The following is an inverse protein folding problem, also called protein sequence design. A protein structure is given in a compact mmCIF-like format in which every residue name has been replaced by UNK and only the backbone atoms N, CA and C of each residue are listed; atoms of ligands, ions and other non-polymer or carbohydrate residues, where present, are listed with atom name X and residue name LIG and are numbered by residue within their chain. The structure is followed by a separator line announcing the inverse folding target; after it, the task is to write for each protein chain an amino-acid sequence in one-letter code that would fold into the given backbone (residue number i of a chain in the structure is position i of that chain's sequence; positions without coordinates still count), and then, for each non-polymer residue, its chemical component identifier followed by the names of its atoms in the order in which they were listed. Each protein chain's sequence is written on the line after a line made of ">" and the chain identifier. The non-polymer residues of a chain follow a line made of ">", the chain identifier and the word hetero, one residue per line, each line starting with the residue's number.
data_IF_592762920259
#
_entry.id   IF_592762920259
#
_cell.length_a   1.000
_cell.length_b   1.000
_cell.length_c   1.000
_cell.angle_alpha   90.00
_cell.angle_beta   90.00
_cell.angle_gamma   90.00
#
_symmetry.space_group_name_H-M   'P 1'
#
loop_
_entity.id
_entity.type
_entity.pdbx_description
1 polymer ?
#
# COMPACT_ATOMS: atom_id res chain seq x y z
N UNK A 1 -34.19 -2.51 5.99
CA UNK A 1 -32.94 -3.67 6.55
C UNK A 1 -31.96 -3.30 7.14
N UNK A 2 -31.14 -2.91 8.07
CA UNK A 2 -30.17 -3.09 8.77
C UNK A 2 -29.12 -4.04 8.49
N UNK A 3 -27.98 -3.53 7.59
CA UNK A 3 -26.61 -4.75 7.50
C UNK A 3 -26.08 -4.51 8.39
N UNK A 4 -25.38 -6.11 8.67
CA UNK A 4 -24.69 -6.16 9.89
C UNK A 4 -23.44 -4.52 10.41
N UNK A 5 -23.52 -4.53 11.78
CA UNK A 5 -22.78 -3.45 11.97
C UNK A 5 -21.01 -4.79 11.84
N UNK A 6 -20.23 -4.11 10.57
CA UNK A 6 -18.89 -4.37 10.80
C UNK A 6 -18.55 -4.25 12.40
N UNK A 7 -18.48 -5.17 13.27
CA UNK A 7 -17.36 -4.81 14.33
C UNK A 7 -15.89 -4.67 13.72
N UNK A 8 -14.96 -4.03 13.84
CA UNK A 8 -13.65 -3.75 13.87
C UNK A 8 -12.89 -4.74 14.61
N UNK A 9 -12.33 -5.74 13.88
CA UNK A 9 -11.72 -6.86 14.49
C UNK A 9 -10.56 -6.33 15.53
N UNK A 10 -10.25 -6.99 16.47
CA UNK A 10 -9.13 -6.11 17.05
C UNK A 10 -7.55 -5.98 16.28
N UNK A 11 -6.88 -4.97 16.55
CA UNK A 11 -5.75 -5.40 15.24
C UNK A 11 -4.85 -6.35 15.71
N UNK A 12 -4.11 -6.75 14.69
CA UNK A 12 -3.43 -8.34 14.90
C UNK A 12 -2.48 -8.14 15.64
N UNK A 13 -1.18 -8.58 16.19
CA UNK A 13 0.06 -8.53 16.64
C UNK A 13 0.70 -8.18 15.71
N UNK A 14 1.37 -6.94 16.30
CA UNK A 14 2.75 -6.37 15.36
C UNK A 14 3.16 -7.33 14.20
N UNK A 15 4.31 -8.38 14.90
CA UNK A 15 4.15 -9.66 13.88
C UNK A 15 3.50 -9.98 12.66
N UNK A 16 2.52 -9.51 12.61
CA UNK A 16 1.45 -10.00 11.45
C UNK A 16 1.13 -8.37 10.95
N UNK A 17 1.85 -7.38 11.18
CA UNK A 17 1.54 -6.40 10.11
C UNK A 17 2.19 -5.86 8.76
N UNK A 18 1.10 -6.02 8.17
CA UNK A 18 1.12 -5.71 6.43
C UNK A 18 2.24 -4.68 6.18
N UNK A 19 2.93 -4.90 5.27
CA UNK A 19 3.61 -3.09 4.88
C UNK A 19 2.87 -2.52 4.02
N UNK A 20 3.09 -1.02 4.12
CA UNK A 20 2.56 0.28 3.37
C UNK A 20 3.36 -0.14 2.55
N UNK A 21 1.89 0.07 1.59
CA UNK A 21 2.69 -0.19 0.06
C UNK A 21 3.65 1.42 -0.29
N UNK A 22 3.63 2.56 0.25
CA UNK A 22 4.55 3.70 -0.11
C UNK A 22 5.48 3.47 0.48
N UNK A 23 5.68 3.50 1.80
CA UNK A 23 7.28 3.31 2.79
C UNK A 23 7.86 2.15 2.96
N UNK A 24 6.58 1.12 2.95
CA UNK A 24 7.42 -0.37 3.07
C UNK A 24 7.44 -0.79 4.54
N UNK A 25 6.97 0.00 5.30
CA UNK A 25 7.44 -0.40 7.05
C UNK A 25 5.91 -1.05 7.33
N UNK A 26 6.24 -2.26 8.73
CA UNK A 26 4.96 -2.88 8.39
C UNK A 26 3.56 -2.41 9.85
N UNK A 27 2.93 -1.39 9.21
CA UNK A 27 2.20 -0.50 9.64
C UNK A 27 0.85 -0.83 9.67
N UNK A 28 0.55 -1.65 9.05
CA UNK A 28 -1.02 -2.29 8.56
C UNK A 28 -1.44 -3.58 9.15
N UNK A 29 -2.34 -3.06 9.97
CA UNK A 29 -3.19 -4.46 10.57
C UNK A 29 -3.63 -5.47 9.41
N UNK A 30 -4.64 -4.67 8.47
CA UNK A 30 -5.51 -5.62 7.14
C UNK A 30 -5.76 -4.73 5.95
N UNK A 31 -5.51 -5.45 4.90
CA UNK A 31 -5.46 -4.66 3.86
C UNK A 31 -7.25 -4.71 3.24
N UNK A 32 -7.69 -3.53 2.69
CA UNK A 32 -8.97 -3.63 2.24
C UNK A 32 -9.45 -3.11 3.70
N UNK A 33 -9.19 -2.26 4.77
CA UNK A 33 -9.52 -1.22 5.91
C UNK A 33 -9.13 0.06 5.63
N UNK A 34 -8.69 0.54 4.85
CA UNK A 34 -8.29 1.94 4.63
C UNK A 34 -7.40 2.75 5.69
N UNK A 35 -6.41 1.54 6.21
CA UNK A 35 -5.48 2.44 7.28
C UNK A 35 -4.76 3.33 7.26
N UNK A 36 -4.40 4.55 7.43
CA UNK A 36 -3.48 5.82 7.23
C UNK A 36 -1.93 5.27 7.78
N UNK A 37 -1.28 5.23 6.93
CA UNK A 37 -0.01 4.83 7.35
C UNK A 37 0.77 5.58 8.47
N UNK A 38 0.95 5.60 9.19
CA UNK A 38 1.56 6.44 10.82
C UNK A 38 2.84 7.32 10.00
N UNK A 39 4.09 6.53 9.26
CA UNK A 39 4.86 6.46 9.04
C UNK A 39 5.02 7.73 7.36
N UNK A 40 4.23 7.28 6.76
CA UNK A 40 4.54 8.62 5.60
C UNK A 40 3.05 9.11 5.05
N UNK A 41 1.64 8.57 6.12
CA UNK A 41 0.55 9.22 5.88
C UNK A 41 0.16 9.08 4.28
N UNK A 42 0.18 7.68 3.62
CA UNK A 42 -0.71 6.91 3.15
C UNK A 42 -1.67 6.35 3.58
N UNK A 43 -2.92 6.56 2.54
CA UNK A 43 -4.41 5.77 3.09
C UNK A 43 -4.31 4.48 2.16
N UNK A 44 -4.36 3.20 2.71
CA UNK A 44 -4.09 1.88 1.59
C UNK A 44 -5.35 2.01 1.21
N UNK A 45 -5.26 1.40 -0.05
CA UNK A 45 -5.89 1.33 -1.27
C UNK A 45 -5.65 0.34 -1.94
N UNK A 46 -5.91 -1.02 -2.19
CA UNK A 46 -5.79 -2.20 -2.91
C UNK A 46 -6.01 -2.09 -4.62
N UNK A 47 -6.63 -1.03 -4.46
CA UNK A 47 -7.23 -0.49 -5.69
C UNK A 47 -5.64 0.18 -6.67
N UNK A 48 -5.06 1.09 -5.56
CA UNK A 48 -4.35 2.02 -5.87
C UNK A 48 -2.75 0.70 -5.56
N UNK A 49 -2.95 -0.05 -5.03
CA UNK A 49 -1.56 -1.01 -4.63
C UNK A 49 -1.66 -1.98 -6.08
N UNK A 50 -2.68 -2.16 -7.04
CA UNK A 50 -2.96 -3.01 -8.35
C UNK A 50 -2.67 -2.12 -9.47
N UNK A 51 -3.10 -0.57 -9.28
CA UNK A 51 -2.88 0.23 -10.18
C UNK A 51 -2.06 1.70 -9.77
N UNK A 52 -0.36 1.43 -9.51
CA UNK A 52 0.02 1.88 -8.62
C UNK A 52 0.70 3.38 -9.48
N UNK A 53 0.54 3.64 -10.94
CA UNK A 53 0.50 4.75 -11.95
C UNK A 53 -0.35 5.76 -12.02
N UNK A 54 -1.42 5.29 -10.85
CA UNK A 54 -3.14 6.06 -11.28
C UNK A 54 -3.40 6.76 -9.71
N UNK A 55 -3.25 8.28 -9.99
CA UNK A 55 -4.37 8.94 -9.27
C UNK A 55 -5.70 8.52 -9.03
N UNK A 56 -6.07 7.89 -8.45
CA UNK A 56 -7.51 7.85 -8.16
C UNK A 56 -7.40 7.45 -6.36
N UNK A 57 -8.93 7.15 -6.24
CA UNK A 57 -8.72 6.58 -4.61
C UNK A 57 -8.71 7.70 -3.69
N UNK A 58 -8.64 7.55 -2.17
CA UNK A 58 -8.85 8.21 -1.43
C UNK A 58 -7.80 9.05 -1.12
N UNK A 59 -6.51 8.47 -1.58
CA UNK A 59 -5.36 9.74 -1.77
C UNK A 59 -5.24 10.98 -3.08
N UNK A 60 -6.22 11.61 -2.87
CA UNK A 60 -6.49 12.71 -3.52
C UNK A 60 -5.86 13.31 -4.83
N UNK A 61 -6.06 12.29 -5.82
CA UNK A 61 -5.22 12.33 -7.06
C UNK A 61 -3.57 12.06 -6.91
N UNK A 62 -2.77 11.63 -5.95
CA UNK A 62 -2.09 11.19 -5.59
C UNK A 62 -1.77 9.78 -6.15
N UNK A 63 -0.82 8.99 -7.17
CA UNK A 63 -0.65 8.14 -7.37
C UNK A 63 0.38 7.31 -6.61
N UNK A 64 0.47 5.89 -6.38
CA UNK A 64 1.24 4.99 -5.25
C UNK A 64 2.74 5.33 -5.95
N UNK A 65 2.85 5.83 -7.11
CA UNK A 65 4.12 5.60 -7.54
C UNK A 65 5.06 7.11 -7.37
N UNK A 66 4.28 7.97 -7.04
CA UNK A 66 4.60 9.78 -6.59
C UNK A 66 4.63 9.68 -4.55
N UNK A 67 3.57 8.96 -4.32
CA UNK A 67 3.70 9.14 -2.93
C UNK A 67 5.05 8.56 -2.11
N UNK A 68 5.43 7.34 -2.94
CA UNK A 68 6.81 6.66 -2.80
C UNK A 68 8.09 7.32 -2.84
N UNK A 69 7.91 7.76 -4.19
CA UNK A 69 8.74 9.22 -4.74
C UNK A 69 8.84 10.19 -3.62
N UNK A 70 7.57 10.39 -2.97
CA UNK A 70 7.61 12.18 -2.11
C UNK A 70 8.29 11.44 -0.74
N UNK A 71 7.87 10.28 -0.39
CA UNK A 71 8.69 9.78 0.82
C UNK A 71 9.54 9.81 0.89
N UNK A 72 10.30 8.82 -0.17
CA UNK A 72 11.97 8.99 -0.06
C UNK A 72 12.76 10.55 0.14
N UNK A 73 11.88 11.62 -0.40
CA UNK A 73 12.42 13.30 -0.87
C UNK A 73 12.25 13.57 0.86
N UNK A 74 10.86 13.61 1.00
CA UNK A 74 10.78 14.66 2.38
C UNK A 74 9.57 13.29 4.04
N UNK A 75 9.96 12.53 3.46
CA UNK A 75 9.44 11.53 4.66
C UNK A 75 7.77 11.89 4.72
N UNK A 76 7.11 12.21 3.89
CA UNK A 76 5.70 11.41 3.88
C UNK A 76 5.20 11.89 2.69
N UNK A 77 3.87 11.67 2.20
CA UNK A 77 3.17 11.26 0.93
C UNK A 77 3.15 12.69 -0.13
N UNK A 78 2.79 13.96 0.75
CA UNK A 78 3.07 15.51 0.47
C UNK A 78 3.36 16.14 1.42
N UNK A 79 4.19 17.38 1.16
CA UNK A 79 4.43 18.79 1.86
C UNK A 79 3.59 18.68 3.59
N UNK A 80 2.75 18.93 2.92
CA UNK A 80 1.29 19.19 4.03
C UNK A 80 1.39 17.77 5.23
N UNK A 81 1.05 16.97 4.60
CA UNK A 81 1.02 15.62 5.45
C UNK A 81 2.20 15.74 6.38
N UNK A 82 3.47 15.94 6.27
CA UNK A 82 4.43 15.73 6.88
C UNK A 82 4.24 16.33 8.30
N UNK A 83 3.34 17.48 9.12
CA UNK A 83 2.61 17.09 10.35
C UNK A 83 1.74 16.51 10.80
N UNK A 84 1.57 14.72 10.62
CA UNK A 84 1.18 13.78 10.52
C UNK A 84 1.49 12.78 10.70
N UNK A 85 3.01 12.48 9.92
CA UNK A 85 4.47 11.59 10.17
C UNK A 85 4.50 11.47 11.47
N UNK A 86 5.04 10.06 11.65
CA UNK A 86 6.15 10.19 12.73
C UNK A 86 7.21 9.05 12.32
N UNK A 87 8.85 8.95 12.94
CA UNK A 87 9.76 8.11 12.56
C UNK A 87 8.57 6.25 12.75
N UNK A 88 9.31 5.70 11.79
CA UNK A 88 8.73 3.80 12.42
C UNK A 88 9.34 3.87 13.94
N UNK A 89 8.57 3.17 14.45
CA UNK A 89 8.93 2.02 15.67
C UNK A 89 9.68 0.86 15.52
N UNK A 90 10.71 0.62 16.58
CA UNK A 90 11.53 -1.03 16.63
C UNK A 90 10.89 -2.02 15.85
N UNK A 91 9.19 -1.73 16.27
CA UNK A 91 8.48 -2.77 15.84
C UNK A 91 7.73 -2.95 14.35
N UNK A 92 8.33 -2.00 14.10
CA UNK A 92 7.60 -1.79 12.09
C UNK A 92 9.34 -1.86 11.20
N UNK A 93 9.52 -2.49 11.33
CA UNK A 93 10.20 -2.65 10.12
C UNK A 93 10.08 -2.60 8.48
N UNK A 94 11.30 -2.69 7.84
CA UNK A 94 10.55 -2.51 6.25
C UNK A 94 10.83 -4.02 6.43
N UNK A 95 9.90 -4.13 5.28
CA UNK A 95 9.82 -5.08 4.57
C UNK A 95 10.66 -5.49 3.83
N UNK A 96 11.82 -6.99 4.14
CA UNK A 96 13.35 -6.50 3.49
C UNK A 96 12.96 -7.07 2.22
N UNK A 97 11.85 -7.36 1.20
CA UNK A 97 11.96 -7.26 -0.32
C UNK A 97 11.56 -5.87 -0.63
N UNK A 98 10.80 -4.91 0.46
CA UNK A 98 10.13 -3.54 -0.51
C UNK A 98 11.06 -2.87 -1.01
N UNK A 99 10.86 -2.57 -2.10
CA UNK A 99 11.50 -1.26 -3.07
C UNK A 99 10.03 -0.39 -3.92
N UNK A 100 10.81 0.99 -4.38
CA UNK A 100 9.17 1.38 -5.06
C UNK A 100 9.02 0.75 -6.24
N UNK A 101 7.77 1.06 -6.48
CA UNK A 101 6.97 0.58 -7.83
C UNK A 101 8.22 0.86 -9.36
N UNK A 102 8.31 0.11 -10.49
CA UNK A 102 8.97 0.41 -11.60
C UNK A 102 7.93 0.12 -12.15
N UNK A 103 7.41 0.58 -13.03
CA UNK A 103 6.64 0.49 -14.31
C UNK A 103 7.26 -0.69 -15.92
N UNK A 104 9.12 -0.32 -15.71
CA UNK A 104 9.87 -0.75 -16.86
C UNK A 104 10.14 -2.29 -16.40
N UNK A 105 9.72 -2.64 -14.70
CA UNK A 105 10.33 -3.95 -14.29
C UNK A 105 8.94 -4.87 -13.73
N UNK A 106 8.01 -4.32 -13.60
CA UNK A 106 6.59 -4.56 -12.84
C UNK A 106 5.59 -4.85 -13.90
N UNK A 107 4.85 -5.57 -14.22
CA UNK A 107 4.23 -5.64 -15.07
C UNK A 107 2.75 -5.62 -14.64
N UNK A 108 2.61 -4.22 -14.35
CA UNK A 108 1.05 -3.55 -13.55
C UNK A 108 0.24 -3.70 -14.68
N UNK A 109 -1.25 -3.89 -14.03
CA UNK A 109 -2.23 -4.00 -14.81
C UNK A 109 -2.48 -2.62 -15.40
N UNK A 110 -2.81 -2.40 -17.37
CA UNK A 110 -2.68 -1.24 -17.75
C UNK A 110 -4.49 -0.85 -18.32
N UNK A 111 -4.95 0.02 -18.03
CA UNK A 111 -5.89 0.58 -18.28
C UNK A 111 -7.10 -0.09 -17.29
N UNK A 112 -8.29 -0.09 -16.90
CA UNK A 112 -9.66 -0.26 -16.08
C UNK A 112 -9.21 -1.80 -15.20
N UNK A 113 -9.74 -1.97 -14.12
CA UNK A 113 -9.61 -3.57 -13.74
C UNK A 113 -10.69 -4.48 -14.55
N UNK A 114 -10.46 -5.33 -15.71
CA UNK A 114 -11.12 -6.10 -15.81
C UNK A 114 -11.42 -7.16 -15.09
N UNK A 115 -10.38 -7.99 -14.58
CA UNK A 115 -10.64 -8.88 -13.60
C UNK A 115 -10.99 -8.59 -11.87
N UNK A 116 -11.53 -9.40 -11.44
CA UNK A 116 -11.97 -8.98 -9.74
C UNK A 116 -10.69 -8.99 -8.99
N UNK A 117 -10.45 -8.27 -7.69
CA UNK A 117 -9.29 -8.43 -7.18
C UNK A 117 -9.02 -9.91 -6.85
N UNK A 118 -8.17 -10.10 -6.57
CA UNK A 118 -7.54 -11.68 -6.07
C UNK A 118 -8.06 -12.07 -4.51
N UNK A 119 -8.41 -13.37 -4.16
CA UNK A 119 -8.91 -13.18 -2.76
C UNK A 119 -7.59 -13.22 -1.56
N UNK A 120 -6.50 -13.24 -2.21
CA UNK A 120 -5.50 -13.04 -0.98
C UNK A 120 -4.84 -11.42 -1.63
N UNK A 121 -5.00 -10.27 -1.38
CA UNK A 121 -4.59 -9.25 -1.90
C UNK A 121 -2.97 -9.04 -1.15
N UNK A 122 -2.65 -9.71 -0.66
CA UNK A 122 -1.18 -9.99 -0.54
C UNK A 122 -0.50 -9.85 -1.56
N UNK A 123 -0.99 -11.11 -2.50
CA UNK A 123 -0.39 -10.88 -4.27
C UNK A 123 -0.77 -9.92 -4.90
N UNK A 124 -0.76 -8.83 -4.55
CA UNK A 124 -0.89 -7.75 -5.07
C UNK A 124 0.36 -6.97 -5.01
N UNK A 125 1.79 -7.53 -3.71
CA UNK A 125 2.58 -6.57 -3.00
C UNK A 125 3.37 -6.98 -4.53
N UNK A 126 4.03 -5.89 -5.79
CA UNK A 126 4.57 -6.19 -6.48
C UNK A 126 6.55 -6.70 -6.18
N UNK A 127 6.36 -6.43 -4.97
CA UNK A 127 7.81 -6.81 -4.67
C UNK A 127 7.97 -8.00 -4.72
N UNK A 128 6.93 -8.44 -4.04
CA UNK A 128 7.17 -10.37 -3.05
C UNK A 128 7.16 -11.14 -4.57
N UNK A 129 7.42 -12.10 -3.91
CA UNK A 129 8.03 -13.45 -4.95
C UNK A 129 6.21 -14.14 -5.09
N UNK A 130 5.52 -13.18 -4.26
CA UNK A 130 4.60 -14.09 -4.67
C UNK A 130 3.09 -12.81 -5.62
N UNK A 131 3.60 -11.96 -6.04
CA UNK A 131 3.34 -11.21 -6.70
C UNK A 131 1.94 -11.56 -8.04
N UNK A 132 0.99 -11.46 -7.87
CA UNK A 132 -0.24 -12.45 -9.12
C UNK A 132 0.55 -12.05 -10.53
N UNK A 133 1.27 -11.07 -11.40
CA UNK A 133 1.14 -10.78 -12.26
C UNK A 133 2.90 -10.87 -12.47
N UNK A 134 4.03 -11.60 -11.63
CA UNK A 134 5.03 -11.57 -11.74
C UNK A 134 5.55 -12.67 -13.07
N UNK A 135 4.65 -13.26 -13.61
CA UNK A 135 4.85 -14.46 -14.52
C UNK A 135 4.99 -13.69 -16.09
N UNK A 136 4.77 -12.35 -15.58
CA UNK A 136 4.70 -11.09 -16.92
C UNK A 136 5.89 -10.11 -17.07
N UNK A 137 6.67 -10.17 -16.38
CA UNK A 137 7.96 -9.65 -15.96
C UNK A 137 8.76 -9.68 -17.06
N UNK A 138 9.27 -8.59 -17.44
CA UNK A 138 10.35 -9.05 -18.78
C UNK A 138 11.14 -9.64 -18.55
#
# INVERSE_FOLDING_TARGET
>A
MTGPRHHPSPPPPPEEFLPCPCCGHQTLGELWAYEICPVCYWEEDPSQLRHPTAGFGPNHGLSLIEAQANFRRIGAVTEEMRRHVRPPRDDEPLDPGFRPADPDRDPFEQGPAHDPMPDDLTTLYYWRPTYWRRHLAP
#
